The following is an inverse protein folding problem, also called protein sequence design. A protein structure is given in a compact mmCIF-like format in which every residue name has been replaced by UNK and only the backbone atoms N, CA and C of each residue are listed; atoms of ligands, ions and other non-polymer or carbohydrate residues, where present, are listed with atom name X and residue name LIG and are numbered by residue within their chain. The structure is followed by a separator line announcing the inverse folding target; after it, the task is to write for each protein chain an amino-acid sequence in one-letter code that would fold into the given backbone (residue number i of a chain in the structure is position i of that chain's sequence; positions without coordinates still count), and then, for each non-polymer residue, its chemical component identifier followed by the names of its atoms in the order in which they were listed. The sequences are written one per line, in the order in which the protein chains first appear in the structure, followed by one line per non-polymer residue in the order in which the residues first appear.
data_IF_115551957902
#
_entry.id   IF_115551957902
#
_cell.length_a   1.000
_cell.length_b   1.000
_cell.length_c   1.000
_cell.angle_alpha   90.00
_cell.angle_beta   90.00
_cell.angle_gamma   90.00
#
_symmetry.space_group_name_H-M   'P 1'
#
loop_
_entity.id
_entity.type
_entity.pdbx_description
1 polymer ?
#
# COMPACT_ATOMS: atom_id res chain seq x y z
N UNK A 1 -33.27 -24.78 -15.99
CA UNK A 1 -33.32 -23.41 -15.38
C UNK A 1 -32.20 -23.18 -14.69
N UNK A 2 -31.75 -24.54 -14.08
CA UNK A 2 -30.61 -24.25 -12.97
C UNK A 2 -29.47 -23.84 -14.11
N UNK A 3 -29.09 -24.48 -15.39
CA UNK A 3 -28.26 -24.36 -16.37
C UNK A 3 -28.16 -22.89 -16.93
N UNK A 4 -29.26 -22.12 -16.97
CA UNK A 4 -29.90 -20.78 -17.71
C UNK A 4 -29.46 -20.05 -16.69
N UNK A 5 -29.31 -19.93 -15.42
CA UNK A 5 -29.28 -19.08 -14.33
C UNK A 5 -27.85 -18.99 -14.19
N UNK A 6 -27.27 -20.43 -14.72
CA UNK A 6 -25.41 -20.13 -14.53
C UNK A 6 -24.77 -19.45 -15.62
N UNK A 7 -25.23 -19.87 -16.90
CA UNK A 7 -25.08 -19.30 -18.15
C UNK A 7 -25.09 -17.62 -17.80
N UNK A 8 -25.88 -17.26 -17.10
CA UNK A 8 -26.46 -16.05 -16.86
C UNK A 8 -24.99 -15.28 -15.81
N UNK A 9 -25.03 -15.95 -14.93
CA UNK A 9 -23.78 -15.36 -13.88
C UNK A 9 -22.49 -15.55 -14.33
N UNK A 10 -22.49 -16.36 -15.19
CA UNK A 10 -20.90 -16.18 -16.16
C UNK A 10 -20.96 -15.20 -17.37
N UNK A 11 -21.34 -15.35 -17.72
CA UNK A 11 -22.09 -13.59 -18.62
C UNK A 11 -21.92 -12.24 -18.23
N UNK A 12 -22.76 -12.16 -16.68
CA UNK A 12 -22.56 -10.96 -16.09
C UNK A 12 -21.09 -10.73 -15.10
N UNK A 13 -20.55 -11.85 -14.81
CA UNK A 13 -19.11 -11.72 -14.57
C UNK A 13 -17.90 -11.27 -15.47
N UNK A 14 -18.13 -11.84 -16.99
CA UNK A 14 -17.31 -11.69 -17.53
C UNK A 14 -17.36 -10.28 -18.45
N UNK A 15 -19.09 -9.28 -18.09
CA UNK A 15 -19.65 -8.27 -19.23
C UNK A 15 -18.71 -7.24 -17.80
N UNK A 16 -19.23 -7.34 -16.84
CA UNK A 16 -18.30 -6.77 -15.15
C UNK A 16 -16.82 -6.53 -15.78
N UNK A 17 -15.89 -7.65 -15.62
CA UNK A 17 -14.48 -7.89 -16.03
C UNK A 17 -14.67 -7.32 -17.56
N UNK A 18 -15.26 -7.18 -18.44
CA UNK A 18 -14.58 -6.55 -19.32
C UNK A 18 -14.94 -4.83 -19.32
N UNK A 19 -15.84 -4.56 -18.65
CA UNK A 19 -15.87 -2.92 -18.07
C UNK A 19 -14.65 -2.68 -17.25
N UNK A 20 -14.46 -3.46 -16.45
CA UNK A 20 -12.92 -2.72 -15.56
C UNK A 20 -11.81 -2.91 -16.36
N UNK A 21 -11.47 -4.16 -17.49
CA UNK A 21 -10.36 -3.86 -18.35
C UNK A 21 -10.68 -2.20 -19.06
N UNK A 22 -11.99 -2.17 -19.92
CA UNK A 22 -12.24 -0.83 -21.03
C UNK A 22 -11.75 0.38 -19.68
N UNK A 23 -12.03 0.27 -18.53
CA UNK A 23 -12.29 1.15 -17.89
C UNK A 23 -10.17 1.45 -17.25
N UNK A 24 -9.79 0.30 -17.06
CA UNK A 24 -8.24 0.06 -16.65
C UNK A 24 -7.55 0.72 -17.68
N UNK A 25 -7.46 0.30 -19.24
CA UNK A 25 -7.26 1.03 -20.63
C UNK A 25 -7.32 2.11 -20.91
N UNK A 26 -8.43 2.62 -20.95
CA UNK A 26 -8.71 4.36 -20.84
C UNK A 26 -8.11 5.26 -19.64
N UNK A 27 -8.01 4.70 -18.48
CA UNK A 27 -6.48 5.42 -17.48
C UNK A 27 -5.71 5.20 -18.38
N UNK A 28 -4.76 4.12 -18.38
CA UNK A 28 -3.52 4.09 -18.96
C UNK A 28 -3.40 4.86 -19.71
N UNK A 29 -4.45 4.83 -21.03
CA UNK A 29 -4.01 5.74 -22.04
C UNK A 29 -4.02 6.85 -22.14
N UNK A 30 -4.75 7.59 -20.74
CA UNK A 30 -4.95 9.19 -20.49
C UNK A 30 -3.76 9.40 -20.12
N UNK A 31 -3.42 8.55 -19.39
CA UNK A 31 -2.17 8.55 -18.47
C UNK A 31 -0.69 8.94 -19.49
N UNK A 32 -0.63 7.98 -20.69
CA UNK A 32 0.32 7.85 -21.01
C UNK A 32 0.19 9.58 -22.39
N UNK A 33 -0.95 9.86 -22.73
CA UNK A 33 -1.17 10.93 -23.44
C UNK A 33 -0.85 12.35 -22.66
N UNK A 34 -0.64 12.27 -21.39
CA UNK A 34 -0.64 13.78 -20.53
C UNK A 34 -1.85 14.22 -20.32
N UNK A 35 -3.02 13.28 -20.81
CA UNK A 35 -4.08 14.27 -20.75
C UNK A 35 -4.96 14.15 -19.04
N UNK A 36 -3.96 12.97 -18.34
CA UNK A 36 -4.67 12.75 -16.93
C UNK A 36 -4.91 14.23 -15.99
N UNK A 37 -6.00 14.37 -15.50
CA UNK A 37 -6.00 15.92 -14.74
C UNK A 37 -6.28 15.24 -13.32
N UNK A 38 -4.92 15.91 -12.54
CA UNK A 38 -4.90 15.25 -11.43
C UNK A 38 -5.34 16.47 -10.66
N UNK A 39 -5.82 15.62 -9.01
CA UNK A 39 -6.40 16.81 -8.26
C UNK A 39 -5.51 16.55 -6.41
N UNK A 40 -4.18 17.28 -7.00
CA UNK A 40 -3.33 16.96 -5.79
C UNK A 40 -3.95 17.78 -4.45
N UNK A 41 -3.46 16.50 -3.39
CA UNK A 41 -4.10 17.21 -1.98
C UNK A 41 -2.75 16.53 -0.95
N UNK A 42 -2.68 16.82 0.53
CA UNK A 42 -2.15 16.26 1.50
C UNK A 42 -2.33 14.66 1.66
N UNK A 43 -1.65 14.03 1.40
CA UNK A 43 -2.11 12.46 1.49
C UNK A 43 -1.46 11.93 2.02
N UNK A 44 -1.81 11.81 3.37
CA UNK A 44 -1.01 10.80 4.50
C UNK A 44 -0.75 9.03 3.82
N UNK A 45 0.61 8.72 3.12
CA UNK A 45 0.63 7.46 2.85
C UNK A 45 0.42 6.37 3.82
N UNK A 46 0.61 6.61 5.14
CA UNK A 46 0.75 5.49 5.82
C UNK A 46 -1.09 5.02 6.31
N UNK A 47 -1.64 6.41 6.56
CA UNK A 47 -3.29 6.04 6.91
C UNK A 47 -3.79 5.51 5.37
N UNK A 48 -3.82 5.81 4.06
CA UNK A 48 -4.31 5.55 2.83
C UNK A 48 -3.58 3.36 2.59
N UNK A 49 -1.85 3.68 2.91
CA UNK A 49 -1.74 2.28 3.13
C UNK A 49 -2.70 1.06 4.31
N UNK A 50 -2.53 1.59 4.87
CA UNK A 50 -3.88 0.99 6.17
C UNK A 50 -5.53 0.63 5.46
N UNK A 51 -6.05 1.27 5.16
CA UNK A 51 -7.17 2.02 4.42
C UNK A 51 -7.02 0.29 3.78
N UNK A 52 -6.09 0.37 2.10
CA UNK A 52 -5.82 -0.20 1.48
C UNK A 52 -5.84 -1.81 1.73
N UNK A 53 -4.98 -1.93 2.54
CA UNK A 53 -5.01 -3.15 3.29
C UNK A 53 -6.09 -3.42 4.04
N UNK A 54 -6.81 -2.51 4.76
CA UNK A 54 -8.17 -2.86 5.43
C UNK A 54 -9.50 -3.68 4.37
N UNK A 55 -9.54 -2.92 3.47
CA UNK A 55 -10.39 -3.03 2.13
C UNK A 55 -9.64 -4.46 1.03
N UNK A 56 -8.59 -4.55 1.49
CA UNK A 56 -8.23 -6.36 0.61
C UNK A 56 -7.64 -7.15 1.72
N UNK A 57 -8.45 -7.20 3.11
CA UNK A 57 -8.49 -8.28 4.08
C UNK A 57 -8.54 -9.49 3.63
N UNK A 58 -9.65 -9.36 2.64
CA UNK A 58 -10.24 -10.91 2.27
C UNK A 58 -9.34 -11.64 1.60
N UNK A 59 -9.21 -10.76 0.24
CA UNK A 59 -8.34 -11.09 -0.57
C UNK A 59 -6.55 -11.65 -0.44
N UNK A 60 -6.14 -10.56 0.60
CA UNK A 60 -4.88 -11.00 1.12
C UNK A 60 -4.83 -12.27 2.13
N UNK A 61 -6.20 -12.53 2.98
CA UNK A 61 -6.52 -13.40 3.33
C UNK A 61 -6.34 -15.48 2.43
N UNK A 62 -6.94 -14.74 1.44
CA UNK A 62 -7.32 -16.20 0.67
C UNK A 62 -6.27 -16.38 -0.53
N UNK A 63 -5.14 -15.28 0.02
CA UNK A 63 -3.89 -15.80 -0.83
C UNK A 63 -2.95 -16.96 -0.33
N UNK A 64 -3.14 -16.80 1.08
CA UNK A 64 -2.19 -17.98 1.76
C UNK A 64 -0.68 -17.43 2.26
N UNK A 65 -0.49 -15.61 1.51
CA UNK A 65 0.80 -15.37 1.82
C UNK A 65 0.46 -14.02 3.50
N UNK A 66 1.72 -14.72 4.22
CA UNK A 66 1.74 -13.42 5.26
C UNK A 66 2.40 -12.14 5.11
N UNK A 67 1.53 -10.83 5.05
CA UNK A 67 1.50 -9.85 4.28
C UNK A 67 2.11 -8.98 6.04
N UNK A 68 3.75 -8.59 6.07
CA UNK A 68 4.22 -7.61 6.41
C UNK A 68 4.63 -5.92 6.42
N UNK A 69 3.53 -5.39 7.11
CA UNK A 69 3.74 -3.77 7.25
C UNK A 69 4.44 -3.22 8.11
N UNK A 70 5.99 -2.86 6.98
CA UNK A 70 7.52 -2.02 8.33
C UNK A 70 7.17 -0.33 7.81
N UNK A 71 5.90 0.23 8.98
CA UNK A 71 5.68 1.20 8.06
C UNK A 71 6.55 2.09 9.10
N UNK A 72 6.95 3.20 9.03
CA UNK A 72 7.47 3.96 10.12
C UNK A 72 6.27 4.88 11.00
N UNK A 73 6.79 5.22 12.53
CA UNK A 73 5.85 5.52 13.42
C UNK A 73 5.84 7.13 12.76
N UNK A 74 4.45 7.57 12.97
CA UNK A 74 3.60 8.89 12.30
C UNK A 74 3.41 9.32 10.82
N UNK A 75 2.96 10.11 10.53
CA UNK A 75 2.40 10.34 9.38
C UNK A 75 3.55 10.37 8.70
N UNK A 76 3.39 10.42 7.35
CA UNK A 76 4.07 10.43 5.89
C UNK A 76 2.99 11.30 5.01
N UNK A 77 3.52 12.44 4.80
CA UNK A 77 2.44 13.15 3.82
C UNK A 77 3.65 13.41 2.70
N UNK A 78 2.46 13.60 1.49
CA UNK A 78 2.91 13.89 0.20
C UNK A 78 1.61 14.24 -0.25
N UNK A 79 2.24 15.62 -1.32
CA UNK A 79 1.50 15.99 -2.13
C UNK A 79 0.86 15.23 -3.43
N UNK A 80 -0.12 14.32 -3.69
CA UNK A 80 -0.36 13.70 -4.57
C UNK A 80 -2.29 13.77 -4.81
N UNK A 81 -2.64 12.86 -5.61
CA UNK A 81 -3.80 12.80 -6.24
C UNK A 81 -3.84 11.35 -5.11
N UNK A 82 -5.30 11.45 -4.17
CA UNK A 82 -4.98 10.20 -3.38
C UNK A 82 -5.62 9.15 -4.23
N UNK A 83 -6.87 9.31 -4.77
CA UNK A 83 -7.69 7.86 -5.82
C UNK A 83 -6.87 7.77 -6.58
N UNK A 84 -5.72 8.02 -7.00
CA UNK A 84 -4.66 7.63 -7.90
C UNK A 84 -3.44 6.84 -7.30
N UNK A 85 -3.46 7.50 -5.95
CA UNK A 85 -2.35 6.64 -5.08
C UNK A 85 -2.87 5.58 -4.50
N UNK A 86 -4.31 5.55 -3.94
CA UNK A 86 -4.92 4.50 -3.72
C UNK A 86 -4.86 3.50 -4.66
N UNK A 87 -5.10 3.69 -5.88
CA UNK A 87 -5.07 2.33 -7.23
C UNK A 87 -3.83 2.05 -7.55
N UNK A 88 -2.68 2.79 -7.15
CA UNK A 88 -1.47 2.04 -7.46
C UNK A 88 -1.42 1.52 -5.75
N UNK A 89 -1.67 1.58 -4.87
CA UNK A 89 -1.12 0.52 -3.59
C UNK A 89 -2.54 -0.51 -3.73
N UNK A 90 -3.50 -0.15 -4.32
CA UNK A 90 -4.53 -1.59 -4.44
C UNK A 90 -3.94 -2.77 -5.46
N UNK A 91 -3.54 -2.54 -7.02
CA UNK A 91 -2.83 -2.73 -7.98
C UNK A 91 -1.70 -3.73 -7.46
N UNK A 92 -0.78 -2.90 -6.61
CA UNK A 92 0.17 -3.99 -5.92
C UNK A 92 0.15 -4.82 -5.30
N UNK A 93 -1.14 -4.53 -4.34
CA UNK A 93 -1.20 -5.49 -3.40
C UNK A 93 -2.17 -6.40 -3.57
N UNK A 94 -3.56 -6.06 -4.87
CA UNK A 94 -3.71 -7.12 -5.46
C UNK A 94 -3.59 -7.96 -6.38
N UNK A 95 -1.97 -7.46 -6.97
CA UNK A 95 -0.49 -8.06 -7.55
C UNK A 95 0.16 -9.34 -6.69
N UNK A 96 0.53 -8.93 -5.42
CA UNK A 96 1.17 -10.05 -4.82
C UNK A 96 0.27 -11.21 -4.19
N UNK A 97 -1.20 -10.40 -3.96
CA UNK A 97 -2.03 -11.56 -3.30
C UNK A 97 -2.83 -12.75 -4.11
N UNK A 98 -2.12 -12.47 -5.80
CA UNK A 98 -2.19 -12.98 -6.87
C UNK A 98 -1.27 -13.80 -7.84
N UNK A 99 -0.08 -13.51 -7.43
CA UNK A 99 1.17 -14.05 -8.18
C UNK A 99 2.02 -14.83 -7.23
N UNK A 100 2.12 -13.99 -5.82
CA UNK A 100 2.68 -14.83 -4.63
C UNK A 100 2.64 -15.92 -4.31
N UNK A 101 3.67 -16.39 -3.87
CA UNK A 101 3.79 -18.01 -3.47
C UNK A 101 3.17 -18.26 -2.31
N UNK A 102 2.15 -19.19 -2.15
CA UNK A 102 1.35 -19.56 -0.90
C UNK A 102 1.99 -19.90 0.14
N UNK A 103 1.97 -19.66 1.31
CA UNK A 103 3.15 -20.03 2.80
C UNK A 103 4.58 -19.17 2.90
N UNK A 104 5.00 -18.16 1.92
CA UNK A 104 5.79 -17.11 2.08
C UNK A 104 5.37 -15.87 2.93
N UNK A 105 6.35 -15.00 2.76
CA UNK A 105 5.76 -13.43 3.40
C UNK A 105 6.52 -12.27 2.28
N UNK A 106 5.20 -11.41 2.12
CA UNK A 106 5.09 -10.36 1.26
C UNK A 106 5.78 -8.86 1.93
N UNK A 107 6.58 -8.19 1.96
CA UNK A 107 7.07 -7.38 2.74
C UNK A 107 6.58 -5.82 2.21
N UNK A 108 5.85 -5.26 2.74
CA UNK A 108 5.48 -3.56 2.42
C UNK A 108 6.36 -2.69 3.69
N UNK A 109 7.05 -2.35 3.20
CA UNK A 109 7.94 -0.87 3.70
C UNK A 109 7.81 0.37 3.29
N UNK A 110 7.89 1.24 3.85
CA UNK A 110 7.96 2.78 3.99
C UNK A 110 9.34 3.67 4.72
N UNK A 111 9.82 3.78 4.14
CA UNK A 111 11.24 4.45 4.14
C UNK A 111 11.30 6.11 3.65
N UNK A 112 11.45 6.73 5.09
CA UNK A 112 12.53 8.14 4.34
C UNK A 112 13.78 8.13 3.87
N UNK A 113 14.09 8.62 3.15
CA UNK A 113 15.65 8.65 2.33
C UNK A 113 15.91 9.77 2.82
N UNK A 114 17.47 10.45 3.53
CA UNK A 114 18.16 11.48 3.96
C UNK A 114 17.91 12.64 3.26
N UNK A 115 17.96 12.10 1.69
CA UNK A 115 17.32 13.20 0.65
C UNK A 115 16.31 13.77 0.35
N UNK A 116 15.36 13.48 1.32
CA UNK A 116 14.03 14.02 1.40
C UNK A 116 13.01 13.34 0.48
N UNK A 117 13.04 11.98 0.13
CA UNK A 117 12.15 11.33 -0.44
C UNK A 117 11.76 10.36 0.48
N UNK A 118 10.51 9.92 -0.02
CA UNK A 118 9.70 8.69 0.28
C UNK A 118 10.14 7.66 -0.61
N UNK A 119 10.50 6.06 0.05
CA UNK A 119 10.72 5.22 -0.86
C UNK A 119 9.37 4.16 0.02
N UNK A 120 8.91 3.92 -0.96
CA UNK A 120 7.80 2.23 -0.78
C UNK A 120 8.18 1.06 -1.43
N UNK A 121 8.75 0.04 -0.76
CA UNK A 121 9.06 -1.43 -1.13
C UNK A 121 7.86 -1.62 -0.96
N UNK A 122 7.58 -2.76 -2.18
CA UNK A 122 6.80 -4.10 -1.77
C UNK A 122 7.55 -5.45 -2.12
N UNK A 123 7.76 -6.26 -1.42
CA UNK A 123 8.85 -7.68 -2.15
C UNK A 123 7.76 -9.18 -1.67
N UNK A 124 7.36 -10.01 -2.42
CA UNK A 124 7.09 -11.08 -2.33
C UNK A 124 8.03 -12.44 -3.02
N UNK A 125 7.76 -13.36 -2.80
CA UNK A 125 8.29 -14.87 -3.45
C UNK A 125 7.25 -14.98 -4.74
N UNK A 126 7.79 -15.17 -5.59
CA UNK A 126 6.55 -15.42 -7.01
C UNK A 126 6.15 -17.10 -6.87
N UNK A 127 5.34 -17.13 -6.93
CA UNK A 127 4.80 -18.40 -7.43
C UNK A 127 5.06 -19.25 -8.86
N UNK A 128 5.86 -18.85 -9.35
CA UNK A 128 6.26 -19.03 -10.60
C UNK A 128 7.47 -18.09 -11.11
N UNK A 129 8.37 -18.81 -11.87
CA UNK A 129 9.45 -18.47 -12.30
C UNK A 129 9.16 -17.08 -13.34
N UNK A 130 9.85 -16.24 -12.84
CA UNK A 130 9.55 -14.75 -13.75
C UNK A 130 11.22 -14.62 -14.70
N UNK A 131 10.14 -15.19 -16.25
CA UNK A 131 11.10 -15.41 -17.61
C UNK A 131 11.05 -14.13 -18.58
N UNK A 132 10.63 -13.16 -17.79
CA UNK A 132 10.61 -11.66 -18.75
C UNK A 132 11.25 -11.05 -17.92
N UNK A 133 11.80 -10.12 -18.56
CA UNK A 133 12.28 -8.57 -18.05
C UNK A 133 11.68 -8.01 -17.29
N UNK A 134 12.12 -6.97 -16.29
CA UNK A 134 11.51 -6.29 -15.22
C UNK A 134 10.92 -5.07 -16.43
N UNK A 135 11.58 -4.61 -17.72
CA UNK A 135 10.74 -3.21 -18.17
C UNK A 135 9.63 -4.41 -18.84
N UNK A 136 9.35 -5.28 -19.44
CA UNK A 136 8.47 -6.54 -20.18
C UNK A 136 7.40 -6.44 -19.16
N UNK A 137 7.64 -6.48 -17.71
CA UNK A 137 6.40 -6.83 -16.67
C UNK A 137 6.01 -5.21 -16.49
N UNK A 138 6.51 -4.37 -17.21
CA UNK A 138 5.32 -3.13 -16.96
C UNK A 138 4.45 -2.31 -18.48
N UNK A 139 5.05 -3.26 -19.32
CA UNK A 139 4.75 -3.05 -21.18
C UNK A 139 2.76 -3.53 -20.57
N UNK A 140 2.06 -3.08 -21.47
CA UNK A 140 0.55 -3.27 -21.45
C UNK A 140 0.48 -4.38 -21.98
N UNK A 141 -0.57 -5.34 -21.35
CA UNK A 141 -1.05 -6.38 -21.64
C UNK A 141 0.50 -7.89 -21.34
N UNK A 142 1.63 -7.49 -20.83
CA UNK A 142 2.12 -8.58 -20.38
C UNK A 142 2.26 -9.17 -19.78
N UNK A 143 1.80 -10.48 -19.62
CA UNK A 143 1.72 -11.58 -18.68
C UNK A 143 2.95 -12.42 -19.05
N UNK A 144 3.22 -13.04 -17.94
CA UNK A 144 4.52 -14.09 -17.93
C UNK A 144 3.69 -15.68 -18.51
N UNK A 145 4.27 -16.40 -19.51
CA UNK A 145 3.68 -17.10 -20.10
C UNK A 145 2.63 -18.11 -19.19
N UNK A 146 3.11 -18.63 -18.04
CA UNK A 146 2.46 -19.60 -16.71
C UNK A 146 1.17 -19.01 -16.87
N UNK A 147 0.40 -17.52 -16.68
CA UNK A 147 -0.42 -17.07 -16.14
C UNK A 147 -1.41 -16.36 -17.34
N UNK A 148 -1.10 -16.99 -18.14
CA UNK A 148 -2.03 -17.02 -19.05
C UNK A 148 -3.77 -17.10 -18.71
N UNK A 149 -3.35 -18.34 -17.93
CA UNK A 149 -4.99 -18.89 -17.44
C UNK A 149 -5.53 -18.43 -16.01
N UNK A 150 -4.45 -17.57 -15.74
CA UNK A 150 -5.01 -16.71 -14.42
C UNK A 150 -5.67 -15.58 -14.67
N UNK A 151 -6.95 -15.40 -13.84
CA UNK A 151 -7.64 -14.01 -13.91
C UNK A 151 -6.92 -12.80 -13.76
N UNK A 152 -6.59 -11.96 -14.75
CA UNK A 152 -6.23 -10.44 -14.57
C UNK A 152 -6.10 -9.68 -16.16
N UNK A 153 -5.80 -8.39 -15.64
CA UNK A 153 -5.68 -7.71 -17.20
C UNK A 153 -4.48 -7.53 -17.77
N UNK A 154 -3.68 -7.66 -16.75
CA UNK A 154 -2.58 -7.75 -17.01
C UNK A 154 -1.74 -5.90 -17.82
N UNK A 155 -2.80 -5.24 -16.95
CA UNK A 155 -2.68 -3.79 -16.83
C UNK A 155 -2.10 -3.28 -15.27
N UNK A 156 -2.20 -3.84 -13.80
CA UNK A 156 -2.13 -3.45 -13.01
C UNK A 156 -0.75 -2.77 -13.07
N UNK A 157 0.19 -3.40 -12.68
CA UNK A 157 1.56 -2.71 -12.77
C UNK A 157 1.86 -1.40 -13.74
N UNK A 158 1.33 -2.02 -15.52
CA UNK A 158 1.40 -0.57 -16.16
C UNK A 158 0.24 0.37 -15.32
N UNK A 159 -0.45 0.85 -15.10
CA UNK A 159 -1.67 1.71 -14.07
C UNK A 159 -0.61 1.98 -13.49
N UNK A 160 -0.28 1.01 -12.30
CA UNK A 160 0.73 1.99 -11.21
C UNK A 160 1.54 2.61 -11.19
N UNK A 161 2.55 2.12 -12.63
CA UNK A 161 3.44 2.75 -13.28
C UNK A 161 3.54 4.22 -13.50
N UNK A 162 2.35 4.69 -14.33
CA UNK A 162 1.95 5.51 -14.93
C UNK A 162 1.15 6.69 -14.18
N UNK A 163 0.75 5.96 -13.06
CA UNK A 163 0.43 6.97 -12.03
C UNK A 163 1.01 7.31 -11.10
N UNK A 164 2.40 6.74 -11.04
CA UNK A 164 3.24 7.13 -9.96
C UNK A 164 3.89 8.44 -11.12
N UNK A 165 4.33 8.21 -12.00
CA UNK A 165 4.86 8.90 -12.88
C UNK A 165 3.97 9.99 -13.34
N UNK A 166 2.82 10.12 -13.47
CA UNK A 166 2.32 11.59 -13.71
C UNK A 166 2.23 12.57 -12.36
N UNK A 167 2.46 11.65 -11.67
CA UNK A 167 2.46 12.27 -9.93
C UNK A 167 4.36 12.98 -9.74
N UNK A 168 4.82 12.43 -10.84
CA UNK A 168 6.47 13.13 -10.21
C UNK A 168 7.17 12.00 -9.64
N UNK A 169 6.43 10.58 -9.55
CA UNK A 169 7.74 9.61 -8.58
C UNK A 169 8.25 9.04 -9.54
N UNK A 170 9.09 7.99 -9.51
CA UNK A 170 9.63 6.96 -10.08
C UNK A 170 9.51 5.57 -9.80
N UNK A 171 8.91 4.22 -10.73
CA UNK A 171 8.61 3.21 -10.25
C UNK A 171 9.65 1.73 -11.14
N UNK A 172 10.38 1.40 -9.77
CA UNK A 172 11.48 0.77 -10.38
C UNK A 172 10.91 -1.09 -10.24
N UNK A 173 10.92 -1.85 -11.59
CA UNK A 173 10.89 -3.24 -11.15
C UNK A 173 12.24 -4.04 -11.00
N UNK A 174 12.21 -4.91 -9.43
CA UNK A 174 13.29 -5.54 -9.49
C UNK A 174 12.83 -7.10 -9.36
N UNK A 175 13.36 -7.93 -10.21
CA UNK A 175 13.76 -9.31 -9.96
C UNK A 175 14.89 -10.02 -10.24
N UNK A 176 14.79 -11.16 -8.83
CA UNK A 176 16.24 -11.91 -8.78
C UNK A 176 15.35 -13.24 -8.22
N UNK A 177 15.71 -14.12 -9.43
CA UNK A 177 15.16 -15.62 -9.47
C UNK A 177 13.82 -15.60 -8.75
N UNK A 178 13.15 -15.66 -7.96
CA UNK A 178 11.71 -15.99 -7.87
C UNK A 178 11.31 -14.59 -7.00
N UNK A 179 12.61 -13.80 -6.36
CA UNK A 179 12.49 -12.33 -5.92
C UNK A 179 11.67 -11.43 -6.90
N UNK A 180 10.42 -11.23 -6.74
CA UNK A 180 9.90 -9.90 -7.25
C UNK A 180 9.95 -8.62 -6.20
N UNK A 181 10.10 -7.54 -6.75
CA UNK A 181 10.62 -6.30 -5.83
C UNK A 181 9.89 -5.35 -6.63
N UNK A 182 8.81 -4.39 -6.22
CA UNK A 182 8.44 -3.13 -6.59
C UNK A 182 9.17 -1.77 -5.91
N UNK A 183 9.97 -0.86 -6.25
CA UNK A 183 10.02 0.09 -5.81
C UNK A 183 9.44 1.40 -6.29
N UNK A 184 8.83 2.45 -5.46
CA UNK A 184 8.27 3.64 -6.06
C UNK A 184 8.89 4.77 -5.16
N UNK A 185 9.23 5.77 -5.80
CA UNK A 185 10.03 7.24 -4.84
C UNK A 185 9.53 8.47 -5.32
N UNK A 186 9.24 9.05 -4.02
CA UNK A 186 8.59 10.04 -4.49
C UNK A 186 9.32 11.42 -3.43
N UNK A 187 9.48 12.42 -4.18
CA UNK A 187 10.05 13.41 -3.17
C UNK A 187 9.30 14.15 -2.51
N UNK A 188 9.47 14.42 -1.12
CA UNK A 188 8.87 15.24 0.07
C UNK A 188 9.00 16.69 -0.12
N UNK A 189 8.22 17.40 -0.11
CA UNK A 189 7.97 18.62 -0.26
C UNK A 189 9.04 18.99 1.38
N UNK A 190 10.04 19.87 0.49
CA UNK A 190 11.19 20.44 2.10
C UNK A 190 10.34 21.19 3.06
N UNK A 191 9.60 21.83 2.82
CA UNK A 191 8.48 22.38 3.45
C UNK A 191 7.97 21.69 4.55
N UNK A 192 6.69 20.51 4.05
CA UNK A 192 5.80 19.95 4.44
C UNK A 192 6.69 18.90 5.64
N UNK A 193 7.96 18.35 4.83
CA UNK A 193 8.47 17.31 5.62
C UNK A 193 9.14 17.90 7.24
N UNK A 194 9.58 19.12 6.93
CA UNK A 194 9.53 19.82 8.33
C UNK A 194 8.87 19.90 9.43
N UNK A 195 7.49 20.34 8.98
CA UNK A 195 6.56 20.42 9.45
C UNK A 195 6.12 19.33 10.59
N UNK A 196 5.67 18.46 9.66
CA UNK A 196 5.73 17.21 9.70
C UNK A 196 6.65 16.67 11.13
N UNK A 197 7.65 16.69 10.97
CA UNK A 197 8.91 16.59 12.09
C UNK A 197 8.74 17.58 13.24
N UNK A 198 8.54 18.28 13.20
CA UNK A 198 8.27 19.09 14.70
C UNK A 198 7.01 18.88 14.85
N UNK A 199 6.04 19.01 14.33
CA UNK A 199 4.82 18.50 15.28
C UNK A 199 4.85 16.98 15.43
N UNK A 200 5.68 15.83 15.11
CA UNK A 200 5.71 14.87 15.77
C UNK A 200 6.81 14.86 17.31
N UNK A 201 7.70 15.65 17.02
CA UNK A 201 8.89 16.08 18.17
C UNK A 201 7.66 16.83 19.24
N UNK A 202 6.89 17.57 19.03
CA UNK A 202 5.74 18.34 20.20
C UNK A 202 4.59 17.40 20.29
N UNK A 203 4.16 16.17 19.41
CA UNK A 203 3.33 15.15 20.26
C UNK A 203 4.09 14.07 20.90
N UNK A 204 5.55 14.00 20.51
CA UNK A 204 6.36 12.99 21.68
C UNK A 204 6.69 13.58 22.95
N UNK A 205 6.97 14.84 22.88
CA UNK A 205 7.29 15.30 24.20
C UNK A 205 5.87 15.96 24.99
N UNK A 206 5.28 16.04 24.47
CA UNK A 206 3.60 16.09 25.15
C UNK A 206 3.91 14.68 26.05
N UNK A 207 3.46 13.36 25.14
CA UNK A 207 3.68 12.34 25.54
C UNK A 207 4.25 12.09 27.14
N UNK A 208 5.79 12.43 26.97
CA UNK A 208 6.56 11.95 27.61
C UNK A 208 6.54 12.94 28.69
N UNK A 209 5.71 13.94 28.89
CA UNK A 209 5.16 14.80 29.98
C UNK A 209 4.35 14.25 30.29
N UNK A 210 3.09 13.66 29.59
CA UNK A 210 2.33 13.01 30.56
C UNK A 210 2.83 11.86 31.22
N UNK A 211 2.96 11.59 30.50
CA UNK A 211 3.71 10.13 31.69
C UNK A 211 5.25 10.35 32.62
N UNK A 212 5.32 11.22 32.99
CA UNK A 212 6.21 11.81 33.83
C UNK A 212 5.18 12.56 35.16
N UNK A 213 4.43 13.22 34.65
CA UNK A 213 2.95 13.68 35.29
C UNK A 213 2.14 12.54 36.03
N UNK A 214 1.88 11.49 35.27
CA UNK A 214 1.29 9.99 35.63
C UNK A 214 2.27 9.01 36.67
N UNK A 215 3.44 9.37 36.48
CA UNK A 215 3.94 8.79 37.19
C UNK A 215 4.49 9.50 38.89
N UNK A 216 4.42 11.20 38.72
CA UNK A 216 4.07 11.15 39.82
C UNK A 216 3.11 11.34 40.91
N UNK A 217 2.30 11.56 39.87
CA UNK A 217 0.63 11.10 41.20
C UNK A 217 0.41 10.22 41.62
N UNK A 218 1.34 9.07 41.42
CA UNK A 218 0.92 7.61 42.24
C UNK A 218 1.82 7.51 43.18
N UNK A 219 2.35 8.19 43.79
CA UNK A 219 3.15 8.09 44.61
C UNK A 219 3.09 8.79 46.32
N UNK A 220 2.01 9.12 46.46
CA UNK A 220 1.00 9.68 48.04
C UNK A 220 -0.23 8.97 47.50
N UNK A 221 -0.28 7.72 48.35
CA UNK A 221 -0.95 7.24 49.59
C UNK A 221 -0.88 7.70 50.87
N UNK A 222 -1.39 8.30 51.95
CA UNK A 222 -1.35 8.80 52.95
C UNK A 222 -1.79 7.49 53.81
N UNK A 223 -1.40 7.04 54.30
CA UNK A 223 -1.10 6.03 55.53
C UNK A 223 -2.19 6.00 56.19
N UNK A 224 -2.68 4.61 56.32
CA UNK A 224 -4.15 4.21 56.69
C UNK A 224 -3.54 4.27 58.43
N UNK A 225 -3.93 4.99 59.32
CA UNK A 225 -4.16 5.02 60.79
C UNK A 225 -5.10 3.92 61.34
N UNK A 226 -4.12 3.04 61.92
CA UNK A 226 -4.94 1.96 62.77
C UNK A 226 -5.31 2.19 64.44
N UNK A 227 -6.49 2.24 63.98
CA UNK A 227 -7.77 2.95 65.39
C UNK A 227 -7.49 1.42 66.25
N UNK A 228 -7.08 1.66 67.31
CA UNK A 228 -6.78 0.77 68.43
C UNK A 228 -7.66 1.18 69.38
N UNK A 229 -8.70 0.34 70.24
CA UNK A 229 -9.66 0.62 71.06
C UNK A 229 -9.36 0.45 72.02
N UNK A 230 -10.20 1.02 72.87
CA UNK A 230 -9.84 0.49 74.71
C UNK A 230 -10.41 -0.86 74.96
N UNK A 231 -9.98 -1.53 76.02
CA UNK A 231 -9.87 -2.77 76.32
C UNK A 231 -11.73 -2.70 77.18
#
# INVERSE_FOLDING_TARGET
EEERRSYIQVLDQKSMRLKVLIEDLFEVSKASSGTVTLHPEHVDIISLLKQVRFELSDKMSASGIEFRFNLPEGRVILYLDSQKTYRIFENLLVNIAKYGMPGTRAYIQVVREPEGYVNISMRNVSAQELNVSPEELTERFVRGDSSRNTEGSGLGLAIARSFVEVQGGSMKIEVEDDLFRVVIRWKENAQEGKEAREGQNQERQNQERQNQEGSLGAEEKPGMEVYRGPE
#
